data_IF_703902232240
#
_entry.id   IF_703902232240
#
_cell.length_a   1.000
_cell.length_b   1.000
_cell.length_c   1.000
_cell.angle_alpha   90.00
_cell.angle_beta   90.00
_cell.angle_gamma   90.00
#
_symmetry.space_group_name_H-M   'P 1'
#
loop_
_entity.id
_entity.type
_entity.pdbx_description
1 polymer ?
#
# COMPACT_ATOMS: atom_id res chain seq x y z
N UNK A 1 4.57 -14.08 1.61
CA UNK A 1 4.19 -12.71 1.50
C UNK A 1 4.34 -12.59 2.82
N UNK A 2 4.74 -11.38 3.46
CA UNK A 2 4.36 -10.36 4.64
C UNK A 2 2.55 -10.13 4.68
N UNK A 3 2.28 -9.85 5.78
CA UNK A 3 0.73 -9.42 5.99
C UNK A 3 0.71 -8.40 6.15
N UNK A 4 -0.51 -7.88 5.73
CA UNK A 4 -0.50 -6.27 5.91
C UNK A 4 -0.22 -5.55 7.60
N UNK A 5 -0.63 -6.30 8.49
CA UNK A 5 -0.92 -6.92 9.71
C UNK A 5 0.89 -6.23 10.18
N UNK A 6 2.14 -7.03 9.65
CA UNK A 6 2.85 -6.85 10.03
C UNK A 6 3.89 -6.11 9.26
N UNK A 7 3.37 -5.47 8.47
CA UNK A 7 3.84 -4.14 7.65
C UNK A 7 4.13 -3.18 8.74
N UNK A 8 2.69 -3.23 8.96
CA UNK A 8 1.95 -2.68 10.09
C UNK A 8 2.90 -2.02 11.23
N UNK A 9 3.79 -2.81 11.82
CA UNK A 9 4.42 -3.13 12.72
C UNK A 9 5.83 -3.11 12.53
N UNK A 10 6.62 -3.13 11.30
CA UNK A 10 7.90 -2.88 10.92
C UNK A 10 7.92 -1.84 9.84
N UNK A 11 7.34 -1.38 9.74
CA UNK A 11 7.42 -0.10 8.36
C UNK A 11 6.29 1.00 8.66
N UNK A 12 7.01 2.39 8.99
CA UNK A 12 6.05 3.49 9.22
C UNK A 12 5.49 4.00 7.99
N UNK A 13 3.99 4.55 8.15
CA UNK A 13 3.24 4.36 6.50
C UNK A 13 3.80 6.21 6.70
N UNK A 14 4.40 6.59 5.64
CA UNK A 14 4.91 7.68 4.98
C UNK A 14 3.54 8.67 4.28
N UNK A 15 3.39 8.30 3.46
CA UNK A 15 2.11 9.10 2.87
C UNK A 15 1.46 8.06 2.20
N UNK A 16 0.19 8.31 1.76
CA UNK A 16 -0.94 7.74 0.80
C UNK A 16 -1.83 8.90 -0.83
N UNK A 17 -1.10 8.25 -1.73
CA UNK A 17 -1.62 8.97 -2.88
C UNK A 17 -2.61 7.87 -3.79
N UNK A 18 -3.28 8.96 -5.00
CA UNK A 18 -4.05 7.83 -5.10
C UNK A 18 -3.00 7.42 -6.90
N UNK A 19 -3.55 6.27 -7.21
CA UNK A 19 -2.70 5.05 -8.40
C UNK A 19 -3.93 4.72 -9.18
N UNK A 20 -3.67 5.02 -10.05
CA UNK A 20 -4.62 4.48 -11.45
C UNK A 20 -4.53 2.70 -11.31
N UNK A 21 -5.51 2.05 -11.37
CA UNK A 21 -5.43 0.77 -10.89
C UNK A 21 -6.75 0.03 -10.26
N UNK A 22 -6.96 -1.42 -9.92
CA UNK A 22 -7.89 -1.85 -10.05
C UNK A 22 -7.76 -2.53 -8.77
N UNK A 23 -8.61 -2.68 -7.65
CA UNK A 23 -8.40 -3.45 -6.27
C UNK A 23 -9.71 -4.02 -6.18
N UNK A 24 -10.00 -5.21 -6.18
CA UNK A 24 -11.18 -5.56 -5.54
C UNK A 24 -11.68 -5.33 -4.47
N UNK A 25 -13.00 -4.80 -4.31
CA UNK A 25 -13.47 -4.58 -2.83
C UNK A 25 -13.20 -5.48 -1.93
N UNK A 26 -13.28 -6.69 -2.37
CA UNK A 26 -13.80 -8.36 -1.65
C UNK A 26 -11.68 -8.28 -0.79
N UNK A 27 -10.86 -7.83 -1.05
CA UNK A 27 -9.94 -7.88 -0.30
C UNK A 27 -9.66 -6.50 0.18
N UNK A 28 -8.84 -6.77 1.99
CA UNK A 28 -8.31 -5.36 2.26
C UNK A 28 -7.56 -4.91 1.83
N UNK A 29 -6.67 -5.33 0.94
CA UNK A 29 -5.80 -4.45 0.19
C UNK A 29 -4.34 -5.47 -0.76
N UNK A 30 -3.86 -4.63 -1.71
CA UNK A 30 -2.96 -5.69 -2.31
C UNK A 30 -1.80 -5.38 -1.71
N UNK A 31 -0.81 -6.04 -1.07
CA UNK A 31 0.88 -5.54 -0.81
C UNK A 31 1.46 -6.01 -1.73
N UNK A 32 2.57 -4.96 -1.71
CA UNK A 32 3.27 -4.77 -3.60
C UNK A 32 4.87 -4.29 -2.43
N UNK A 33 6.10 -5.22 -2.93
CA UNK A 33 7.31 -4.54 -2.54
C UNK A 33 7.89 -3.33 -3.24
N UNK A 34 8.35 -2.57 -2.35
CA UNK A 34 8.55 -1.46 -2.59
C UNK A 34 10.09 -0.72 -2.09
N UNK A 35 10.52 -0.18 -3.45
CA UNK A 35 12.42 0.10 -3.60
C UNK A 35 12.22 1.24 -4.34
N UNK A 36 12.23 2.08 -3.87
CA UNK A 36 12.56 3.41 -4.69
C UNK A 36 12.76 4.92 -3.88
N UNK A 37 12.72 5.65 -3.96
CA UNK A 37 13.56 7.08 -3.58
C UNK A 37 13.25 6.97 -2.31
N UNK A 38 12.30 6.82 -1.54
CA UNK A 38 12.05 7.08 -0.27
C UNK A 38 12.40 6.17 0.50
N UNK A 39 13.01 4.96 0.09
CA UNK A 39 13.74 3.38 0.39
C UNK A 39 13.61 2.24 0.19
N UNK A 40 13.30 1.75 0.90
CA UNK A 40 12.79 0.20 1.19
C UNK A 40 11.55 -0.03 1.75
N UNK A 41 10.73 -0.63 1.88
CA UNK A 41 9.56 -1.01 2.47
C UNK A 41 8.21 -2.01 1.40
N UNK A 42 7.02 -1.31 1.55
CA UNK A 42 6.17 -2.25 1.23
C UNK A 42 5.34 -1.23 0.06
N UNK A 43 4.34 -1.31 -0.70
CA UNK A 43 3.18 -0.18 -1.18
C UNK A 43 1.57 -0.96 -0.59
N UNK A 44 0.38 -0.70 -0.60
CA UNK A 44 -0.40 -0.93 0.16
C UNK A 44 -1.71 -0.06 -0.69
N UNK A 45 -2.27 -1.52 -1.97
CA UNK A 45 -3.12 -0.72 -2.63
C UNK A 45 -4.70 -1.21 -1.68
N UNK A 46 -4.96 0.11 -1.46
CA UNK A 46 -6.58 -0.16 -1.09
C UNK A 46 -7.92 0.11 -2.06
N UNK A 47 -8.70 -0.53 -2.17
CA UNK A 47 -9.66 -0.20 -3.40
C UNK A 47 -10.20 1.16 -2.83
N UNK A 48 -10.80 1.56 -3.34
CA UNK A 48 -11.75 2.95 -3.47
C UNK A 48 -13.36 2.73 -3.83
N UNK A 49 -13.85 3.19 -2.72
CA UNK A 49 -15.58 3.20 -2.74
C UNK A 49 -16.42 4.22 -4.05
N UNK A 50 -15.45 4.99 -3.90
CA UNK A 50 -15.88 6.39 -5.23
C UNK A 50 -15.70 5.83 -6.12
N UNK A 51 -14.79 4.87 -7.20
CA UNK A 51 -14.02 5.36 -8.22
C UNK A 51 -13.53 3.70 -8.21
N UNK A 52 -14.09 2.67 -9.59
CA UNK A 52 -13.60 1.11 -9.64
C UNK A 52 -12.05 2.18 -10.52
N UNK A 53 -11.38 2.80 -10.85
CA UNK A 53 -10.36 2.75 -12.27
C UNK A 53 -9.24 3.63 -10.96
N UNK A 54 -9.57 3.69 -9.69
CA UNK A 54 -8.77 4.59 -8.92
C UNK A 54 -8.71 4.04 -7.59
N UNK A 55 -7.18 3.76 -7.12
CA UNK A 55 -7.08 2.68 -5.54
C UNK A 55 -6.49 3.69 -4.79
N UNK A 56 -6.28 3.37 -3.63
CA UNK A 56 -5.63 4.46 -2.70
C UNK A 56 -3.99 3.60 -2.16
N UNK A 57 -2.97 3.90 -3.17
CA UNK A 57 -1.45 3.07 -2.55
C UNK A 57 -1.05 3.74 -1.68
N UNK A 58 -1.08 3.40 -0.10
CA UNK A 58 -0.26 3.92 0.95
C UNK A 58 1.45 3.32 1.05
N UNK A 59 2.23 4.20 1.17
CA UNK A 59 3.33 3.97 1.06
C UNK A 59 3.82 3.53 2.49
N UNK A 60 4.46 2.40 2.82
CA UNK A 60 5.57 2.25 4.30
C UNK A 60 6.54 1.74 3.97
N UNK A 61 7.00 2.39 4.81
CA UNK A 61 8.62 2.30 4.38
C UNK A 61 9.56 1.99 5.63
N UNK A 62 10.60 0.62 5.95
CA UNK A 62 10.90 0.55 6.84
C UNK A 62 11.71 1.50 7.91
N UNK A 63 11.61 1.38 8.48
CA UNK A 63 12.02 2.80 9.35
C UNK A 63 13.01 1.41 10.35
N UNK A 64 14.55 1.85 10.20
CA UNK A 64 15.70 1.41 10.50
C UNK A 64 16.02 1.20 11.82
#
# INVERSE_FOLDING_TARGET
>A
MKTIDEIKKTCTLHHAAAHRGYVSRKVAGVVNEYSGKFGTGYTIDRPRWDTTNYVDREYWILTK
#
